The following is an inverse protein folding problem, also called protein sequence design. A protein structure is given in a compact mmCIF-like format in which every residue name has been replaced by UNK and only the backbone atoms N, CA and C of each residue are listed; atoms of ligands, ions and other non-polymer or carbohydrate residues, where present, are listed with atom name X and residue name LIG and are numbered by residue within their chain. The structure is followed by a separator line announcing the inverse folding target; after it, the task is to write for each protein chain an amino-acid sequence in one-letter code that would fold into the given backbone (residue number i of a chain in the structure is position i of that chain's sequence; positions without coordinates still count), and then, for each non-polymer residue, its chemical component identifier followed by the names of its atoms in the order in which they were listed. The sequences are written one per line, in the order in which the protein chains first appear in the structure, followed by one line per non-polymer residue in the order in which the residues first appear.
data_IF_014799476619
#
_entry.id   IF_014799476619
#
_cell.length_a   1.000
_cell.length_b   1.000
_cell.length_c   1.000
_cell.angle_alpha   90.00
_cell.angle_beta   90.00
_cell.angle_gamma   90.00
#
_symmetry.space_group_name_H-M   'P 1'
#
loop_
_entity.id
_entity.type
_entity.pdbx_description
1 polymer ?
#
# COMPACT_ATOMS: atom_id res chain seq x y z
N UNK A 1 -22.17 3.62 2.41
CA UNK A 1 -21.78 5.01 2.43
C UNK A 1 -20.67 4.50 2.86
N UNK A 2 -19.74 5.84 2.84
CA UNK A 2 -18.03 5.69 3.58
C UNK A 2 -18.80 7.08 4.42
N UNK A 3 -18.17 7.62 5.69
CA UNK A 3 -18.18 8.34 6.05
C UNK A 3 -16.38 8.83 7.00
N UNK A 4 -15.84 9.50 7.09
CA UNK A 4 -14.73 9.97 8.44
C UNK A 4 -14.77 10.93 8.84
N UNK A 5 -14.08 11.04 9.68
CA UNK A 5 -13.41 12.19 10.66
C UNK A 5 -11.93 12.31 10.65
N UNK A 6 -11.07 13.29 10.50
CA UNK A 6 -9.80 13.63 10.70
C UNK A 6 -9.60 14.01 11.71
N UNK A 7 -8.45 14.13 11.75
CA UNK A 7 -8.25 14.45 13.43
C UNK A 7 -7.98 16.22 13.32
N UNK A 8 -8.02 17.01 11.91
CA UNK A 8 -8.08 18.47 12.20
C UNK A 8 -8.69 18.71 11.00
N UNK A 9 -8.29 19.85 10.74
CA UNK A 9 -9.55 20.79 9.69
C UNK A 9 -7.97 21.15 8.51
N UNK A 10 -6.72 20.60 8.46
CA UNK A 10 -5.44 20.74 7.66
C UNK A 10 -6.01 20.47 6.27
N UNK A 11 -6.95 19.30 6.23
CA UNK A 11 -7.22 19.14 4.65
C UNK A 11 -8.45 19.70 4.26
N UNK A 12 -9.19 20.38 4.55
CA UNK A 12 -10.41 21.54 4.53
C UNK A 12 -10.03 21.71 3.34
N UNK A 13 -11.28 21.82 2.30
CA UNK A 13 -11.51 22.67 0.79
C UNK A 13 -10.36 21.39 -0.03
N UNK A 14 -10.15 20.20 0.64
CA UNK A 14 -8.93 19.24 -0.67
C UNK A 14 -9.99 18.14 -0.58
N UNK A 15 -9.30 17.64 -1.73
CA UNK A 15 -9.96 15.94 -1.93
C UNK A 15 -9.21 14.49 -1.36
N UNK A 16 -9.92 13.85 -0.89
CA UNK A 16 -9.27 12.77 -0.90
C UNK A 16 -9.66 11.92 -2.09
N UNK A 17 -8.59 11.17 -2.80
CA UNK A 17 -8.81 10.16 -3.75
C UNK A 17 -9.17 8.99 -3.30
N UNK A 18 -9.86 8.34 -3.65
CA UNK A 18 -10.42 7.03 -3.58
C UNK A 18 -10.27 5.51 -4.73
N UNK A 19 -9.22 5.13 -4.31
CA UNK A 19 -8.63 3.80 -5.59
C UNK A 19 -9.28 2.70 -5.31
N UNK A 20 -9.81 1.58 -6.40
CA UNK A 20 -9.45 0.33 -5.78
C UNK A 20 -8.03 0.09 -6.29
N UNK A 21 -7.74 -0.80 -5.29
CA UNK A 21 -6.05 -1.51 -4.64
C UNK A 21 -6.18 -3.35 -5.20
N UNK A 22 -6.99 -3.66 -4.81
CA UNK A 22 -7.16 -5.37 -5.83
C UNK A 22 -6.46 -5.46 -7.25
N UNK A 23 -5.96 -4.69 -7.95
CA UNK A 23 -5.58 -5.24 -9.32
C UNK A 23 -3.99 -5.50 -8.90
N UNK A 24 -3.61 -6.33 -9.60
CA UNK A 24 -1.98 -6.76 -9.37
C UNK A 24 -2.10 -6.58 -10.92
N UNK A 25 -0.66 -5.58 -11.41
CA UNK A 25 -0.42 -5.18 -12.73
C UNK A 25 0.72 -6.02 -12.57
N UNK A 26 0.64 -7.17 -13.92
CA UNK A 26 1.97 -8.22 -14.21
C UNK A 26 2.94 -7.24 -15.11
N UNK A 27 2.60 -6.22 -15.40
CA UNK A 27 3.81 -5.68 -16.61
C UNK A 27 4.23 -4.74 -15.75
N UNK A 28 4.52 -4.35 -14.87
CA UNK A 28 5.21 -3.07 -13.82
C UNK A 28 5.79 -3.44 -12.22
N UNK A 29 5.50 -4.61 -11.66
CA UNK A 29 5.97 -4.81 -10.71
C UNK A 29 4.93 -3.87 -9.12
N UNK A 30 4.05 -2.97 -9.78
CA UNK A 30 2.98 -2.39 -8.98
C UNK A 30 1.68 -2.35 -8.94
N UNK A 31 1.21 -2.21 -8.04
CA UNK A 31 -0.43 -2.30 -7.48
C UNK A 31 -0.63 -1.61 -8.31
N UNK A 32 -1.68 -1.74 -9.22
CA UNK A 32 -2.54 -0.54 -10.04
C UNK A 32 -3.72 -0.07 -8.78
N UNK A 33 -3.70 1.04 -8.16
CA UNK A 33 -4.74 1.71 -8.09
C UNK A 33 -5.63 2.23 -9.09
N UNK A 34 -6.99 1.70 -9.16
CA UNK A 34 -7.35 2.09 -9.90
C UNK A 34 -8.13 3.21 -9.42
N UNK A 35 -8.41 4.25 -10.36
CA UNK A 35 -9.34 5.79 -9.41
C UNK A 35 -10.51 5.46 -9.82
N UNK A 36 -11.37 5.29 -8.18
CA UNK A 36 -12.86 5.35 -8.17
C UNK A 36 -13.34 6.82 -8.42
N UNK A 37 -13.11 7.62 -7.04
CA UNK A 37 -13.74 9.27 -6.99
C UNK A 37 -12.63 9.90 -5.99
N UNK A 38 -13.01 11.16 -6.22
CA UNK A 38 -12.38 12.34 -5.18
C UNK A 38 -13.56 12.58 -4.56
N UNK A 39 -12.92 12.64 -2.94
CA UNK A 39 -14.11 13.06 -1.64
C UNK A 39 -13.92 14.66 -1.52
N UNK A 40 -14.61 15.27 -1.32
CA UNK A 40 -14.33 16.33 -1.00
C UNK A 40 -14.38 16.44 0.86
N UNK A 41 -12.98 16.82 1.74
CA UNK A 41 -13.20 17.41 3.00
C UNK A 41 -14.07 18.44 3.16
N UNK A 42 -14.50 18.88 4.55
CA UNK A 42 -15.32 19.90 5.08
C UNK A 42 -15.64 19.57 6.25
N UNK A 43 -15.02 20.80 6.88
CA UNK A 43 -15.05 20.81 8.84
C UNK A 43 -14.24 19.30 9.03
N UNK A 44 -13.43 19.15 8.63
CA UNK A 44 -12.70 17.88 9.18
C UNK A 44 -13.41 16.53 8.90
N UNK A 45 -14.14 16.51 8.10
CA UNK A 45 -15.08 14.94 7.70
C UNK A 45 -15.15 15.39 6.25
N UNK A 46 -15.32 14.06 5.78
CA UNK A 46 -15.91 13.46 4.44
C UNK A 46 -16.56 12.86 4.40
N UNK A 47 -17.74 12.71 3.12
CA UNK A 47 -19.04 11.22 3.10
C UNK A 47 -18.75 10.93 1.58
N UNK A 48 -18.98 9.79 1.11
CA UNK A 48 -19.02 9.03 0.05
C UNK A 48 -20.10 8.39 -0.01
N UNK A 49 -21.01 8.37 -1.22
CA UNK A 49 -22.19 7.52 -1.79
C UNK A 49 -22.04 6.94 -2.90
N UNK A 50 -21.94 5.31 -2.98
CA UNK A 50 -21.61 4.76 -4.10
C UNK A 50 -22.81 3.84 -3.67
N UNK A 51 -22.50 3.02 -5.46
CA UNK A 51 -23.14 1.49 -5.19
C UNK A 51 -22.36 0.43 -5.50
N UNK A 52 -22.26 -0.38 -4.76
CA UNK A 52 -21.66 -1.63 -5.38
C UNK A 52 -22.22 -2.32 -5.81
N UNK A 53 -21.30 -2.26 -7.35
CA UNK A 53 -21.86 -2.78 -8.12
C UNK A 53 -21.20 -4.34 -8.57
N UNK A 54 -20.02 -4.95 -7.17
CA UNK A 54 -19.51 -6.04 -7.17
C UNK A 54 -18.89 -6.22 -6.11
N UNK A 55 -18.37 -7.29 -6.03
CA UNK A 55 -18.16 -8.10 -4.33
C UNK A 55 -16.84 -7.08 -3.73
N UNK A 56 -16.91 -7.42 -2.22
CA UNK A 56 -16.43 -6.67 -1.68
C UNK A 56 -14.57 -6.64 -2.15
N UNK A 57 -13.91 -5.35 -2.68
CA UNK A 57 -12.56 -4.94 -2.52
C UNK A 57 -11.79 -3.91 -1.20
N UNK A 58 -10.18 -4.29 -1.68
CA UNK A 58 -9.59 -3.68 -0.75
C UNK A 58 -9.60 -1.97 -1.98
N UNK A 59 -10.09 -1.11 -0.85
CA UNK A 59 -9.84 -0.01 -1.38
C UNK A 59 -8.70 1.15 -0.65
N UNK A 60 -7.86 2.14 -1.26
CA UNK A 60 -7.22 2.77 -0.70
C UNK A 60 -7.33 4.24 -0.65
N UNK A 61 -7.57 5.43 0.03
CA UNK A 61 -8.31 6.44 0.62
C UNK A 61 -6.88 6.96 0.62
N UNK A 62 -6.47 8.01 0.52
CA UNK A 62 -5.12 8.77 0.35
C UNK A 62 -5.67 10.57 0.18
N UNK A 63 -4.84 11.73 0.21
CA UNK A 63 -4.55 12.94 0.43
C UNK A 63 -3.75 13.28 -1.13
N UNK A 64 -4.12 13.71 -2.19
CA UNK A 64 -3.98 14.24 -3.30
C UNK A 64 -3.11 15.68 -3.25
N UNK A 65 -1.68 15.42 -3.18
CA UNK A 65 -1.40 16.56 -3.30
C UNK A 65 -1.42 18.34 -2.37
N UNK A 66 -1.70 18.27 -1.65
CA UNK A 66 -1.40 19.25 -0.87
C UNK A 66 0.21 19.52 -0.71
N UNK A 67 0.46 21.09 -0.87
CA UNK A 67 1.94 21.81 -1.25
C UNK A 67 2.80 21.35 0.11
N UNK A 68 2.23 20.71 1.41
CA UNK A 68 2.74 20.68 2.60
C UNK A 68 3.64 19.20 2.23
N UNK A 69 4.27 18.89 1.93
CA UNK A 69 5.04 17.93 1.98
C UNK A 69 4.52 16.99 3.40
N UNK A 70 4.07 17.10 4.32
CA UNK A 70 3.94 16.50 5.55
C UNK A 70 2.53 15.86 5.98
N UNK A 71 1.77 15.83 5.16
CA UNK A 71 0.43 15.48 5.13
C UNK A 71 0.05 14.37 4.21
N UNK A 72 1.25 13.13 3.67
CA UNK A 72 0.61 12.17 2.74
C UNK A 72 -0.18 11.07 3.57
N UNK A 73 -1.50 11.24 4.06
CA UNK A 73 -2.26 10.23 4.35
C UNK A 73 -2.45 9.25 3.75
N UNK A 74 -2.68 7.93 3.92
CA UNK A 74 -2.94 6.95 2.67
C UNK A 74 -4.04 5.90 4.11
N UNK A 75 -5.10 5.32 3.54
CA UNK A 75 -5.42 4.40 4.15
C UNK A 75 -6.50 3.16 3.83
N UNK A 76 -5.65 1.85 3.74
CA UNK A 76 -6.41 1.24 3.47
C UNK A 76 -7.92 0.36 4.25
N UNK A 77 -8.70 0.53 3.31
CA UNK A 77 -9.94 -0.02 3.63
C UNK A 77 -11.17 -1.12 3.36
N UNK A 78 -11.74 -1.44 3.30
CA UNK A 78 -12.32 -2.57 2.60
C UNK A 78 -14.08 -2.22 2.41
N UNK A 79 -13.82 -2.12 0.57
CA UNK A 79 -15.28 -1.45 0.38
C UNK A 79 -16.20 -2.51 0.63
N UNK A 80 -17.63 -2.76 1.39
CA UNK A 80 -18.60 -3.60 1.18
C UNK A 80 -19.98 -2.73 1.17
N UNK A 81 -20.90 -3.65 1.32
CA UNK A 81 -22.40 -3.16 1.76
C UNK A 81 -22.55 -2.81 2.73
N UNK A 82 -23.01 -1.50 2.97
CA UNK A 82 -23.40 -0.92 4.47
C UNK A 82 -22.84 0.83 4.95
N UNK A 83 -22.88 0.53 6.31
CA UNK A 83 -21.99 1.40 6.58
C UNK A 83 -20.61 2.23 6.95
N UNK A 84 -20.06 2.40 6.42
CA UNK A 84 -18.26 2.34 6.46
C UNK A 84 -17.70 3.44 7.18
N UNK A 85 -17.32 3.37 8.52
CA UNK A 85 -16.90 4.75 9.54
C UNK A 85 -15.30 4.71 9.32
N UNK A 86 -14.98 5.75 8.92
CA UNK A 86 -13.64 5.90 9.23
C UNK A 86 -13.07 6.93 10.27
N UNK A 87 -12.47 6.57 10.97
CA UNK A 87 -12.20 7.47 12.28
C UNK A 87 -10.22 7.42 11.97
N UNK A 88 -9.73 8.89 12.01
CA UNK A 88 -8.17 9.18 12.06
C UNK A 88 -7.92 10.26 12.92
N UNK A 89 -7.66 9.61 14.37
CA UNK A 89 -7.29 10.19 16.14
C UNK A 89 -6.30 11.17 15.58
N UNK A 90 -5.25 10.88 14.92
CA UNK A 90 -4.18 11.69 14.60
C UNK A 90 -3.02 11.35 13.45
N UNK A 91 -2.54 12.19 12.68
CA UNK A 91 -1.85 11.93 11.03
C UNK A 91 -0.93 10.70 11.29
N UNK A 92 -0.32 10.50 12.49
CA UNK A 92 0.42 9.23 12.88
C UNK A 92 0.48 8.14 12.89
N UNK A 93 -1.13 7.79 13.27
CA UNK A 93 -1.73 6.60 13.40
C UNK A 93 -2.34 5.97 12.43
N UNK A 94 -2.87 4.49 11.85
CA UNK A 94 -3.37 3.68 11.11
C UNK A 94 -4.55 4.44 11.56
N UNK A 95 -5.73 5.30 10.67
CA UNK A 95 -7.50 4.98 11.37
C UNK A 95 -7.72 3.46 11.07
N UNK A 96 -9.06 3.53 12.25
CA UNK A 96 -9.87 2.79 12.66
C UNK A 96 -10.67 2.81 11.35
N UNK A 97 -11.19 1.71 10.93
CA UNK A 97 -12.72 1.40 9.95
C UNK A 97 -13.48 0.64 10.79
N UNK A 98 -15.01 0.77 10.55
CA UNK A 98 -15.61 0.07 11.17
C UNK A 98 -17.05 0.33 10.88
N UNK A 99 -18.47 -0.52 11.70
CA UNK A 99 -19.91 -0.39 10.80
C UNK A 99 -20.05 -1.42 9.70
N UNK A 100 -19.00 -1.96 9.38
CA UNK A 100 -19.31 -3.47 8.60
C UNK A 100 -18.49 -4.63 8.69
N UNK A 101 -18.58 -5.77 8.51
CA UNK A 101 -18.26 -7.00 9.18
C UNK A 101 -16.72 -7.23 9.19
N UNK A 102 -16.37 -7.19 7.54
CA UNK A 102 -14.97 -7.51 6.84
C UNK A 102 -14.06 -6.11 7.06
N UNK A 103 -14.54 -5.06 7.48
CA UNK A 103 -13.44 -3.51 7.83
C UNK A 103 -13.40 -3.96 9.52
N UNK A 104 -14.54 -4.59 10.73
CA UNK A 104 -14.00 -5.03 11.64
C UNK A 104 -12.80 -5.79 11.97
N UNK A 105 -12.91 -7.19 11.38
CA UNK A 105 -12.01 -7.97 10.81
C UNK A 105 -10.49 -7.68 10.39
N UNK A 106 -10.78 -6.83 9.72
CA UNK A 106 -9.59 -5.99 8.63
C UNK A 106 -8.31 -5.54 10.14
N UNK A 107 -9.41 -4.60 10.89
CA UNK A 107 -8.59 -3.76 11.88
C UNK A 107 -8.02 -4.83 12.73
N UNK A 108 -8.90 -5.93 13.53
CA UNK A 108 -8.34 -7.27 14.44
C UNK A 108 -7.05 -7.83 13.88
N UNK A 109 -7.33 -8.00 12.69
CA UNK A 109 -6.15 -9.01 12.10
C UNK A 109 -5.38 -8.73 11.18
N UNK A 110 -5.17 -7.41 10.17
CA UNK A 110 -4.20 -6.54 9.32
C UNK A 110 -3.82 -5.52 10.32
N UNK A 111 -4.36 -4.87 10.60
CA UNK A 111 -3.82 -3.45 10.92
C UNK A 111 -3.10 -3.82 12.35
N UNK A 112 -3.43 -3.94 13.41
CA UNK A 112 -3.00 -4.88 14.60
C UNK A 112 -1.38 -5.56 14.49
N UNK A 113 -1.22 -6.19 13.42
CA UNK A 113 0.13 -6.18 12.82
C UNK A 113 1.14 -6.92 13.47
N UNK A 114 0.12 -7.50 14.66
CA UNK A 114 0.89 -8.09 15.75
C UNK A 114 0.99 -9.58 15.94
N UNK A 115 0.35 -10.37 14.87
CA UNK A 115 0.38 -11.48 14.72
C UNK A 115 0.50 -12.34 13.25
N UNK A 116 1.34 -12.86 12.77
CA UNK A 116 1.41 -13.50 11.41
C UNK A 116 -0.02 -14.42 11.77
N UNK A 117 -0.31 -15.26 12.96
CA UNK A 117 -1.62 -16.00 12.80
C UNK A 117 -2.76 -15.53 12.86
N UNK A 118 -2.98 -13.73 13.07
CA UNK A 118 -4.24 -13.07 12.76
C UNK A 118 -4.28 -13.08 11.46
N UNK A 119 -3.25 -12.69 10.60
CA UNK A 119 -3.21 -12.39 9.52
C UNK A 119 -3.61 -13.50 8.68
N UNK A 120 -3.24 -14.64 8.66
CA UNK A 120 -3.19 -15.69 8.57
C UNK A 120 -5.25 -16.21 8.80
N UNK A 121 -5.68 -16.16 9.50
CA UNK A 121 -7.07 -16.02 9.91
C UNK A 121 -7.83 -15.36 9.33
N UNK A 122 -7.55 -14.21 8.63
CA UNK A 122 -8.44 -13.07 8.10
C UNK A 122 -7.75 -13.74 6.33
N UNK A 123 -6.77 -13.92 6.23
CA UNK A 123 -6.55 -14.52 4.37
C UNK A 123 -7.45 -15.25 4.18
N UNK A 124 -7.73 -16.44 5.07
CA UNK A 124 -8.38 -18.19 4.81
C UNK A 124 -9.93 -17.76 5.02
N UNK A 125 -10.42 -16.57 5.65
CA UNK A 125 -11.63 -16.26 5.94
C UNK A 125 -12.14 -15.73 5.18
N UNK A 126 -11.29 -14.72 4.33
CA UNK A 126 -11.36 -13.91 3.23
C UNK A 126 -11.34 -14.61 1.62
N UNK A 127 -10.58 -15.65 1.27
CA UNK A 127 -10.06 -16.54 0.28
C UNK A 127 -11.21 -16.25 -0.44
N UNK A 128 -12.23 -16.16 -0.74
CA UNK A 128 -13.59 -15.92 -1.76
C UNK A 128 -13.57 -14.84 -2.39
N UNK A 129 -12.91 -13.86 -1.46
CA UNK A 129 -12.71 -12.41 -2.05
C UNK A 129 -11.72 -11.95 -2.76
N UNK A 130 -11.25 -12.55 -3.80
CA UNK A 130 -9.81 -12.53 -4.09
C UNK A 130 -9.43 -10.83 -3.96
N UNK A 131 -10.65 -9.95 -4.18
CA UNK A 131 -9.86 -8.65 -4.19
C UNK A 131 -9.93 -8.03 -2.51
N UNK A 132 -10.18 -8.51 -1.90
CA UNK A 132 -9.87 -8.42 -0.46
C UNK A 132 -8.40 -8.94 -0.17
N UNK A 133 -7.96 -10.03 -0.08
CA UNK A 133 -6.52 -10.11 0.55
C UNK A 133 -5.46 -10.66 -0.88
N UNK A 134 -5.72 -10.38 -1.99
CA UNK A 134 -4.76 -10.56 -3.41
C UNK A 134 -3.84 -9.93 -2.75
N UNK A 135 -4.17 -8.28 -2.42
CA UNK A 135 -3.29 -7.12 -2.06
C UNK A 135 -1.93 -8.17 -1.32
N UNK A 136 -2.68 -8.49 -0.21
CA UNK A 136 -2.12 -9.04 1.26
C UNK A 136 -1.36 -10.00 0.84
N UNK A 137 -1.91 -11.09 -0.01
CA UNK A 137 -1.36 -12.11 -0.40
C UNK A 137 0.10 -12.18 -1.72
N UNK A 138 -0.19 -11.24 -2.08
CA UNK A 138 1.10 -10.48 -3.07
C UNK A 138 2.52 -10.26 -2.05
N UNK A 139 2.35 -9.49 -0.76
CA UNK A 139 3.30 -8.90 -0.26
C UNK A 139 3.91 -10.35 0.56
N UNK A 140 3.17 -11.32 0.88
CA UNK A 140 3.77 -12.48 1.67
C UNK A 140 3.80 -13.72 0.68
N UNK A 141 3.50 -13.84 -0.40
CA UNK A 141 3.67 -14.72 -1.65
C UNK A 141 5.04 -14.41 -2.96
N UNK A 142 6.45 -14.04 -1.87
CA UNK A 142 7.11 -13.41 -3.24
C UNK A 142 8.58 -14.68 -2.28
N UNK A 143 9.40 -14.75 -3.40
CA UNK A 143 10.59 -15.22 -3.83
C UNK A 143 11.63 -15.40 -2.32
N UNK A 144 11.66 -13.92 -1.73
CA UNK A 144 12.60 -13.81 -0.28
C UNK A 144 11.81 -14.41 0.83
N UNK A 145 10.72 -14.18 0.55
CA UNK A 145 9.94 -14.94 2.23
C UNK A 145 9.97 -16.22 1.80
N UNK A 146 9.75 -17.21 1.04
CA UNK A 146 9.86 -18.43 0.51
C UNK A 146 10.73 -19.18 1.20
N UNK A 147 11.83 -18.69 1.35
CA UNK A 147 13.06 -19.22 1.92
C UNK A 147 13.02 -19.10 3.24
N UNK A 148 12.48 -18.18 4.07
CA UNK A 148 13.04 -17.68 5.42
C UNK A 148 11.92 -17.43 6.13
N UNK A 149 10.43 -17.67 5.69
CA UNK A 149 8.96 -17.76 6.48
C UNK A 149 8.51 -19.35 6.69
N UNK A 150 8.58 -19.82 7.73
CA UNK A 150 7.68 -20.88 8.65
C UNK A 150 6.52 -20.90 7.69
N UNK A 151 5.64 -20.21 7.85
CA UNK A 151 4.46 -20.21 7.40
C UNK A 151 4.06 -19.74 6.12
N UNK A 152 5.17 -19.84 5.27
CA UNK A 152 5.25 -20.09 3.62
C UNK A 152 4.02 -20.68 3.22
N UNK A 153 4.53 -22.12 3.09
CA UNK A 153 3.38 -23.13 3.14
C UNK A 153 1.88 -22.94 3.12
N UNK A 154 1.72 -22.63 4.34
CA UNK A 154 -0.14 -21.75 4.67
C UNK A 154 -0.25 -20.71 3.98
N UNK A 155 0.36 -19.67 3.15
CA UNK A 155 0.01 -19.26 2.52
C UNK A 155 -0.17 -19.59 1.26
N UNK A 156 0.33 -20.37 0.35
CA UNK A 156 -0.16 -21.47 -0.53
C UNK A 156 -1.12 -22.63 -0.41
N UNK A 157 -1.63 -23.07 0.88
CA UNK A 157 -2.86 -23.18 1.09
C UNK A 157 -3.91 -22.55 1.09
N UNK A 158 -3.95 -20.85 1.07
CA UNK A 158 -4.65 -20.41 1.15
C UNK A 158 -5.04 -19.81 -0.52
N UNK A 159 -4.18 -20.11 -1.22
CA UNK A 159 -4.19 -20.39 -3.06
C UNK A 159 -5.41 -21.28 -3.32
N UNK A 160 -5.80 -22.35 -2.78
CA UNK A 160 -6.60 -23.43 -3.15
C UNK A 160 -7.78 -22.92 -3.34
N UNK A 161 -8.25 -21.64 -2.10
CA UNK A 161 -9.69 -21.59 -1.46
C UNK A 161 -9.90 -20.45 -2.61
N UNK A 162 -9.41 -20.02 -3.14
CA UNK A 162 -8.93 -18.70 -4.29
C UNK A 162 -10.26 -19.53 -5.49
N UNK A 163 -10.47 -18.62 -5.87
CA UNK A 163 -10.85 -18.62 -7.70
C UNK A 163 -9.70 -18.98 -8.55
N UNK A 164 -9.86 -20.16 -9.69
CA UNK A 164 -8.65 -20.40 -10.41
C UNK A 164 -8.15 -19.59 -11.01
N UNK A 165 -8.94 -18.01 -11.52
CA UNK A 165 -8.23 -17.00 -11.85
C UNK A 165 -7.36 -16.29 -11.48
N UNK A 166 -7.54 -15.88 -10.12
CA UNK A 166 -7.27 -15.11 -9.40
C UNK A 166 -5.79 -15.92 -8.18
N UNK A 167 -5.88 -17.44 -8.17
CA UNK A 167 -4.73 -18.20 -7.85
C UNK A 167 -3.75 -18.10 -8.53
N UNK A 168 -3.66 -18.40 -10.34
CA UNK A 168 -3.18 -18.53 -11.24
C UNK A 168 -2.47 -17.04 -11.24
N UNK A 169 -3.00 -16.12 -11.42
CA UNK A 169 -2.29 -14.49 -11.04
C UNK A 169 -1.00 -14.45 -9.85
N UNK A 170 -1.38 -15.18 -8.57
CA UNK A 170 -0.64 -15.21 -7.56
C UNK A 170 0.30 -15.92 -7.66
N UNK A 171 0.21 -17.00 -8.50
CA UNK A 171 1.55 -18.26 -8.87
C UNK A 171 2.71 -17.75 -9.89
N UNK A 172 1.99 -16.68 -10.91
CA UNK A 172 2.66 -16.23 -11.76
C UNK A 172 3.41 -14.88 -11.38
N UNK A 173 2.82 -14.28 -10.05
CA UNK A 173 3.60 -13.44 -9.53
C UNK A 173 4.48 -14.06 -8.81
N UNK A 174 4.61 -14.80 -7.82
CA UNK A 174 5.13 -15.84 -6.78
C UNK A 174 6.36 -16.28 -7.75
N UNK A 175 5.98 -16.70 -9.31
CA UNK A 175 7.32 -17.12 -10.24
C UNK A 175 8.22 -16.41 -10.43
N UNK A 176 7.40 -15.09 -10.87
CA UNK A 176 7.99 -13.72 -11.11
C UNK A 176 9.24 -13.36 -10.07
N UNK A 177 8.50 -13.64 -8.81
CA UNK A 177 9.16 -12.66 -7.54
C UNK A 177 10.32 -14.07 -7.17
N UNK A 178 10.33 -14.94 -7.06
CA UNK A 178 11.50 -16.15 -7.05
C UNK A 178 12.45 -15.94 -8.15
N UNK A 179 12.17 -15.77 -9.74
CA UNK A 179 13.09 -15.26 -10.24
C UNK A 179 13.95 -14.33 -9.92
N UNK A 180 13.17 -13.27 -9.69
CA UNK A 180 14.03 -11.42 -9.36
C UNK A 180 14.64 -12.28 -7.79
N UNK A 181 14.62 -12.53 -7.32
CA UNK A 181 15.27 -12.81 -6.14
C UNK A 181 16.28 -13.42 -6.30
N UNK A 182 16.42 -15.04 -7.10
CA UNK A 182 17.38 -15.31 -7.56
C UNK A 182 18.59 -14.51 -8.22
N UNK A 183 17.34 -13.67 -9.18
CA UNK A 183 18.86 -12.69 -10.12
C UNK A 183 19.43 -11.52 -9.17
N UNK A 184 19.01 -11.04 -8.26
CA UNK A 184 19.64 -10.02 -7.29
C UNK A 184 20.75 -11.15 -6.27
N UNK A 185 20.16 -11.93 -6.12
CA UNK A 185 21.29 -12.68 -5.44
C UNK A 185 22.15 -12.98 -5.82
N UNK A 186 22.44 -13.17 -7.27
CA UNK A 186 23.90 -13.80 -8.41
C UNK A 186 24.32 -12.02 -7.90
N UNK A 187 23.33 -11.06 -8.57
CA UNK A 187 24.36 -9.95 -9.16
C UNK A 187 24.74 -9.04 -8.31
N UNK A 188 24.35 -9.02 -7.19
CA UNK A 188 24.59 -7.97 -6.06
C UNK A 188 25.60 -8.14 -5.55
N UNK A 189 26.59 -9.25 -5.36
CA UNK A 189 27.30 -9.16 -4.73
C UNK A 189 28.54 -8.47 -6.13
N UNK A 190 28.70 -8.58 -7.22
CA UNK A 190 28.93 -8.48 -8.32
C UNK A 190 29.04 -6.41 -7.96
N UNK A 191 27.93 -6.08 -7.86
CA UNK A 191 27.33 -5.07 -8.27
C UNK A 191 28.46 -4.26 -6.96
N UNK A 192 28.19 -4.56 -5.57
CA UNK A 192 28.72 -3.87 -4.83
C UNK A 192 30.74 -4.30 -4.93
N UNK A 193 30.91 -4.95 -5.75
CA UNK A 193 32.47 -4.93 -5.76
C UNK A 193 32.57 -3.91 -6.65
N UNK A 194 32.12 -3.79 -7.76
CA UNK A 194 31.93 -2.85 -8.98
C UNK A 194 32.00 -1.56 -7.85
N UNK A 195 30.85 -0.91 -7.24
CA UNK A 195 30.74 -0.06 -6.45
C UNK A 195 31.81 0.34 -5.65
N UNK A 196 32.49 -0.75 -4.98
CA UNK A 196 33.63 -0.21 -3.62
C UNK A 196 34.76 -0.12 -4.60
N UNK A 197 35.34 -0.79 -6.03
CA UNK A 197 36.19 -0.82 -7.01
C UNK A 197 35.91 0.59 -7.31
N UNK A 198 35.02 1.31 -7.81
CA UNK A 198 34.90 2.12 -9.21
C UNK A 198 35.64 3.51 -8.13
N UNK A 199 36.31 3.92 -9.07
CA UNK A 199 37.10 5.03 -8.64
C UNK A 199 36.46 6.42 -7.94
N UNK A 200 36.39 6.81 -6.76
CA UNK A 200 35.87 7.84 -6.44
C UNK A 200 36.31 9.17 -7.06
N UNK A 201 35.34 9.55 -8.07
CA UNK A 201 35.53 10.96 -8.69
C UNK A 201 34.85 11.94 -7.48
N UNK A 202 36.27 13.10 -6.78
CA UNK A 202 36.43 13.85 -5.86
C UNK A 202 35.87 14.84 -6.88
N UNK A 203 34.34 15.02 -7.04
CA UNK A 203 33.97 16.55 -7.58
C UNK A 203 34.60 17.96 -6.61
N UNK A 204 35.99 18.20 -6.99
CA UNK A 204 36.54 19.13 -6.61
C UNK A 204 35.73 20.57 -7.26
N UNK A 205 34.47 20.71 -6.80
CA UNK A 205 33.93 22.29 -6.93
C UNK A 205 34.96 23.23 -6.70
N UNK A 206 35.75 24.02 -7.85
CA UNK A 206 36.51 25.02 -7.79
C UNK A 206 35.39 26.34 -6.65
N UNK A 207 35.62 26.53 -5.75
CA UNK A 207 34.95 27.36 -5.22
C UNK A 207 35.39 28.93 -5.28
N UNK A 208 34.50 29.30 -6.37
CA UNK A 208 34.48 31.01 -7.06
C UNK A 208 34.13 31.23 -6.09
N UNK A 209 34.60 31.97 -4.79
CA UNK A 209 34.32 33.25 -3.93
C UNK A 209 35.10 34.53 -4.73
N UNK A 210 34.49 34.95 -5.54
CA UNK A 210 34.97 36.95 -6.14
C UNK A 210 34.08 37.43 -5.38
N UNK A 211 34.41 37.65 -4.04
CA UNK A 211 33.36 38.70 -3.92
C UNK A 211 33.52 39.82 -4.49
N UNK A 212 32.55 40.78 -4.90
CA UNK A 212 32.91 41.75 -5.67
C UNK A 212 32.62 43.20 -4.99
N UNK A 213 33.12 43.58 -4.03
CA UNK A 213 32.40 45.08 -3.30
C UNK A 213 31.82 45.61 -4.58
N UNK A 214 30.76 46.12 -4.42
CA UNK A 214 30.85 47.74 -5.04
C UNK A 214 30.56 48.31 -4.40
N UNK A 215 31.28 49.46 -4.49
CA UNK A 215 31.47 51.03 -3.55
C UNK A 215 30.32 51.91 -4.32
N UNK A 216 29.30 52.12 -3.62
CA UNK A 216 28.76 53.39 -4.15
C UNK A 216 29.31 55.05 -4.10
N UNK A 217 29.92 55.40 -5.19
CA UNK A 217 29.73 56.54 -5.47
C UNK A 217 28.43 57.51 -5.99
#
# INVERSE_FOLDING_TARGET
TTQGELPDHSLDNSYLRLTNSSALSQEKERIKHLFIDSILVVDGKFHYEGVLSQKPFLAYLYSAGTKRKMLDFGLYFIVESGNIHIRIANWADEGVVSGTPINEDYNTYIITRRSMENQLLFLEKYAQYPDVVRFHLSFLLNGRRMSRDPNFPKYLQILDRMPKADRDILLAWLDYTIKKYEYEKKTKPLLDSIRNNAPRFIETIPSNSSSTTMKNK
#
